data_IF_206652084870
#
_entry.id   IF_206652084870
#
_cell.length_a   1.000
_cell.length_b   1.000
_cell.length_c   1.000
_cell.angle_alpha   90.00
_cell.angle_beta   90.00
_cell.angle_gamma   90.00
#
_symmetry.space_group_name_H-M   'P 1'
#
loop_
_entity.id
_entity.type
_entity.pdbx_description
1 polymer ?
#
# COMPACT_ATOMS: atom_id res chain seq x y z
N UNK A 1 15.03 -5.38 -11.04
CA UNK A 1 15.54 -6.05 -12.05
C UNK A 1 16.31 -5.08 -12.45
N UNK A 2 17.58 -6.06 -12.17
CA UNK A 2 19.02 -5.86 -12.51
C UNK A 2 19.56 -5.95 -13.71
N UNK A 3 20.45 -5.06 -15.00
CA UNK A 3 20.71 -5.24 -16.00
C UNK A 3 22.06 -6.29 -16.21
N UNK A 4 22.64 -6.73 -17.48
CA UNK A 4 23.31 -7.34 -17.97
C UNK A 4 23.72 -6.92 -19.09
N UNK A 5 24.84 -6.15 -19.31
CA UNK A 5 26.24 -6.07 -19.77
C UNK A 5 27.55 -6.99 -20.03
N UNK A 6 27.93 -7.57 -21.20
CA UNK A 6 29.04 -8.19 -21.39
C UNK A 6 30.28 -7.77 -21.59
N UNK A 7 31.43 -8.06 -21.31
CA UNK A 7 32.34 -7.87 -22.08
C UNK A 7 33.65 -8.96 -21.77
N UNK A 8 34.12 -9.43 -22.61
CA UNK A 8 35.67 -9.81 -22.69
C UNK A 8 36.80 -8.97 -22.32
N UNK A 9 37.80 -9.62 -21.62
CA UNK A 9 38.93 -10.60 -21.82
C UNK A 9 40.17 -9.97 -22.75
N UNK A 10 41.70 -10.71 -22.40
CA UNK A 10 42.88 -10.85 -23.50
C UNK A 10 43.86 -9.45 -23.37
N UNK A 11 45.20 -9.47 -22.89
CA UNK A 11 46.32 -10.54 -22.70
C UNK A 11 47.36 -9.86 -22.31
N UNK A 12 48.09 -10.27 -21.04
CA UNK A 12 49.80 -9.65 -21.48
C UNK A 12 50.50 -10.62 -20.29
N UNK A 13 52.12 -11.24 -21.46
CA UNK A 13 52.79 -11.80 -20.63
C UNK A 13 53.87 -11.03 -19.42
N UNK A 14 54.58 -12.24 -18.90
CA UNK A 14 55.21 -11.83 -17.61
C UNK A 14 56.85 -12.26 -17.97
N UNK A 15 57.86 -11.65 -16.84
CA UNK A 15 58.59 -12.37 -16.90
C UNK A 15 59.57 -11.74 -15.53
N UNK A 16 59.82 -13.05 -14.43
CA UNK A 16 60.83 -12.89 -13.36
C UNK A 16 61.88 -12.43 -13.21
N UNK A 17 62.31 -12.25 -11.80
CA UNK A 17 63.01 -13.31 -11.33
C UNK A 17 63.30 -12.66 -9.94
N UNK A 18 63.71 -13.27 -9.42
CA UNK A 18 63.96 -13.60 -7.74
C UNK A 18 65.55 -13.86 -7.02
N UNK A 19 66.46 -13.72 -5.99
CA UNK A 19 66.94 -14.44 -5.60
C UNK A 19 67.29 -13.82 -4.08
N UNK A 20 67.47 -14.56 -3.10
CA UNK A 20 68.67 -14.72 -2.23
C UNK A 20 69.32 -15.54 -1.54
N UNK A 21 70.07 -15.48 -0.97
CA UNK A 21 70.94 -16.20 -0.07
C UNK A 21 71.81 -15.79 1.13
N UNK A 22 72.72 -16.63 1.94
CA UNK A 22 72.47 -16.46 3.49
C UNK A 22 74.48 -16.11 3.42
N UNK A 23 74.92 -16.86 4.63
CA UNK A 23 75.46 -16.12 5.33
C UNK A 23 77.29 -16.60 5.61
N UNK A 24 78.08 -15.90 6.28
CA UNK A 24 79.29 -16.40 6.95
C UNK A 24 80.85 -16.42 5.73
N UNK A 25 81.52 -15.89 6.38
CA UNK A 25 83.15 -15.88 6.79
C UNK A 25 83.09 -14.51 7.38
N UNK A 26 84.58 -15.12 8.70
CA UNK A 26 85.63 -14.28 9.25
C UNK A 26 86.86 -13.74 8.03
N UNK A 27 86.85 -12.65 7.71
CA UNK A 27 87.94 -12.55 7.51
C UNK A 27 89.13 -11.98 8.89
N UNK A 28 90.20 -11.59 8.85
CA UNK A 28 91.08 -11.13 9.92
C UNK A 28 91.56 -9.79 9.17
N UNK A 29 90.85 -8.45 9.64
CA UNK A 29 91.32 -7.01 9.25
C UNK A 29 92.51 -6.92 8.98
N UNK A 30 93.53 -6.79 8.79
CA UNK A 30 95.18 -6.35 9.11
C UNK A 30 94.55 -4.67 9.10
N UNK A 31 95.21 -4.17 10.75
CA UNK A 31 95.56 -2.99 10.74
C UNK A 31 96.31 -2.30 10.51
N UNK A 32 95.90 -1.50 8.56
CA UNK A 32 97.01 -0.36 8.83
C UNK A 32 97.13 0.90 9.11
N UNK A 33 97.84 0.88 10.02
CA UNK A 33 98.35 2.13 10.81
C UNK A 33 98.97 3.27 9.40
N UNK A 34 98.00 3.70 9.11
CA UNK A 34 98.49 5.25 7.66
C UNK A 34 97.94 6.32 9.09
N UNK A 35 98.77 7.11 8.98
CA UNK A 35 98.73 8.32 9.82
C UNK A 35 97.81 8.81 9.31
N UNK A 36 96.57 9.18 10.21
CA UNK A 36 94.98 10.30 9.85
C UNK A 36 95.95 11.52 9.76
N UNK A 37 95.46 12.02 9.07
CA UNK A 37 95.95 13.75 8.72
C UNK A 37 95.54 14.10 10.03
N UNK A 38 95.49 14.39 11.40
CA UNK A 38 95.03 15.53 12.18
C UNK A 38 94.63 16.76 11.60
N UNK A 39 93.48 16.56 11.82
CA UNK A 39 92.23 17.87 12.08
C UNK A 39 93.20 18.91 12.45
N UNK A 40 93.22 19.99 12.12
CA UNK A 40 93.26 21.07 12.75
C UNK A 40 92.38 21.53 13.83
N UNK A 41 92.62 21.47 15.22
CA UNK A 41 92.06 21.62 16.41
C UNK A 41 90.79 22.23 16.47
N UNK A 42 91.01 23.18 15.96
CA UNK A 42 90.30 24.67 15.89
C UNK A 42 88.56 24.27 14.73
N UNK A 43 89.25 23.22 13.61
CA UNK A 43 88.21 22.74 12.89
C UNK A 43 87.15 21.57 13.39
N UNK A 44 87.93 20.57 14.53
CA UNK A 44 87.59 20.13 15.01
C UNK A 44 86.22 20.45 15.75
N UNK A 45 86.79 21.77 16.75
CA UNK A 45 85.96 22.22 17.81
C UNK A 45 85.17 23.00 17.39
N UNK A 46 85.11 23.65 16.05
CA UNK A 46 83.95 24.16 15.16
C UNK A 46 83.07 22.90 14.64
N UNK A 47 83.82 21.57 14.22
CA UNK A 47 82.51 20.99 13.72
C UNK A 47 81.90 20.32 14.46
N UNK A 48 81.85 20.00 16.07
CA UNK A 48 81.48 19.69 17.35
C UNK A 48 80.58 20.62 18.03
N UNK A 49 80.98 22.23 17.66
CA UNK A 49 79.85 23.28 18.01
C UNK A 49 78.90 23.32 17.44
N UNK A 50 79.32 23.45 15.66
CA UNK A 50 77.86 23.36 15.00
C UNK A 50 76.74 21.57 14.90
N UNK A 51 78.00 20.72 15.32
CA UNK A 51 76.46 19.57 15.90
C UNK A 51 76.00 20.08 16.74
N UNK A 52 76.32 20.19 17.66
CA UNK A 52 76.50 20.13 19.18
C UNK A 52 74.65 21.55 18.91
N UNK A 53 74.70 22.92 18.60
CA UNK A 53 73.97 23.07 17.51
C UNK A 53 72.92 22.40 17.43
N UNK A 54 73.31 21.83 15.55
CA UNK A 54 71.94 21.30 15.61
C UNK A 54 71.23 20.01 16.22
N UNK A 55 71.73 19.76 17.32
CA UNK A 55 71.50 18.51 17.71
C UNK A 55 70.62 19.70 18.82
N UNK A 56 70.84 20.85 18.99
CA UNK A 56 69.56 21.70 20.21
C UNK A 56 68.69 22.33 19.46
N UNK A 57 69.07 22.44 18.20
CA UNK A 57 67.68 22.70 17.19
C UNK A 57 66.46 21.97 16.98
N UNK A 58 67.28 20.64 16.89
CA UNK A 58 66.50 19.27 16.54
C UNK A 58 65.52 19.21 17.61
N UNK A 59 66.77 19.09 19.21
CA UNK A 59 65.39 19.10 20.20
C UNK A 59 63.89 20.21 20.30
N UNK A 60 64.46 20.92 20.08
CA UNK A 60 63.67 22.27 19.96
C UNK A 60 62.35 22.08 19.03
N UNK A 61 62.58 21.42 17.74
CA UNK A 61 62.06 21.47 17.09
C UNK A 61 61.07 20.04 17.18
N UNK A 62 61.64 19.27 18.07
CA UNK A 62 60.85 17.97 18.20
C UNK A 62 59.96 17.88 19.58
N UNK A 63 60.42 19.38 20.54
CA UNK A 63 59.53 19.75 21.56
C UNK A 63 58.20 20.39 20.68
N UNK A 64 58.59 21.26 20.20
CA UNK A 64 57.22 21.86 19.85
C UNK A 64 56.10 21.03 18.71
N UNK A 65 56.82 20.24 17.65
CA UNK A 65 56.33 19.14 17.22
C UNK A 65 55.17 18.26 18.17
N UNK A 66 55.83 18.01 19.38
CA UNK A 66 55.46 17.24 20.59
C UNK A 66 54.17 18.05 20.96
N UNK A 67 54.53 19.71 21.57
CA UNK A 67 53.12 20.08 21.80
C UNK A 67 52.15 20.23 20.91
N UNK A 68 52.60 20.62 19.53
CA UNK A 68 51.50 20.83 18.47
C UNK A 68 50.73 19.06 18.61
N UNK A 69 51.40 18.43 18.43
CA UNK A 69 50.92 16.90 18.59
C UNK A 69 50.09 16.68 19.68
N UNK A 70 50.14 16.94 21.32
CA UNK A 70 49.32 17.52 22.28
C UNK A 70 48.31 18.50 22.13
N UNK A 71 48.16 19.64 21.23
CA UNK A 71 47.26 20.84 21.39
C UNK A 71 46.20 19.88 21.06
N UNK A 72 46.54 19.18 19.23
CA UNK A 72 45.91 18.79 18.19
C UNK A 72 44.68 17.42 18.46
N UNK A 73 45.73 16.58 19.77
CA UNK A 73 44.69 15.64 20.23
C UNK A 73 43.57 16.13 21.45
N UNK A 74 43.86 17.17 21.89
CA UNK A 74 42.83 17.86 22.73
C UNK A 74 42.08 18.29 22.34
N UNK A 75 42.38 19.01 21.20
CA UNK A 75 41.17 19.35 20.05
C UNK A 75 40.41 18.52 19.20
N UNK A 76 40.97 17.77 18.72
CA UNK A 76 40.18 16.48 18.63
C UNK A 76 39.06 15.76 19.37
N UNK A 77 39.90 15.65 21.08
CA UNK A 77 38.61 15.12 22.04
C UNK A 77 38.05 15.98 22.03
N UNK A 78 37.54 17.23 22.05
CA UNK A 78 36.80 18.30 22.29
C UNK A 78 35.59 18.66 21.11
N UNK A 79 36.51 18.10 19.97
CA UNK A 79 35.09 18.30 18.58
C UNK A 79 34.52 16.87 18.62
N UNK A 80 35.29 15.85 19.03
CA UNK A 80 34.50 14.24 19.34
C UNK A 80 33.00 14.23 20.35
N UNK A 81 33.24 14.79 21.31
CA UNK A 81 32.39 15.38 22.47
C UNK A 81 31.07 16.54 22.08
N UNK A 82 31.70 17.47 21.60
CA UNK A 82 30.84 18.50 20.74
C UNK A 82 29.74 17.37 19.75
N UNK A 83 30.54 16.80 18.86
CA UNK A 83 29.76 16.06 17.69
C UNK A 83 28.74 14.85 18.35
N UNK A 84 29.44 14.42 19.50
CA UNK A 84 28.44 13.36 20.26
C UNK A 84 27.38 14.24 21.01
N UNK A 85 27.12 15.55 21.51
CA UNK A 85 26.61 16.57 22.03
C UNK A 85 24.83 16.77 20.80
N UNK A 86 25.71 17.24 19.56
CA UNK A 86 25.15 17.28 18.38
C UNK A 86 24.43 16.30 18.26
N UNK A 87 24.64 15.38 17.69
CA UNK A 87 23.90 14.14 17.39
C UNK A 87 23.02 13.38 18.50
N UNK A 88 23.03 13.92 20.02
CA UNK A 88 21.78 13.61 20.64
C UNK A 88 20.93 14.70 20.71
N UNK A 89 21.45 16.00 20.21
CA UNK A 89 20.17 17.00 20.02
C UNK A 89 19.88 16.90 19.18
N UNK A 90 19.98 16.27 17.66
CA UNK A 90 19.17 15.87 16.70
C UNK A 90 18.35 14.91 16.80
N UNK A 91 18.66 13.61 17.57
CA UNK A 91 17.87 13.13 18.37
C UNK A 91 16.85 13.16 18.98
N UNK A 92 16.85 14.11 19.88
CA UNK A 92 15.87 14.72 20.70
C UNK A 92 14.81 15.06 19.71
N UNK A 93 15.25 16.16 18.91
CA UNK A 93 14.75 16.90 17.64
C UNK A 93 13.86 15.90 16.81
N UNK A 94 14.29 15.06 16.40
CA UNK A 94 13.50 13.89 15.79
C UNK A 94 12.85 13.14 16.48
N UNK A 95 12.78 13.15 17.63
CA UNK A 95 11.48 12.63 19.13
C UNK A 95 10.59 13.91 18.82
N UNK A 96 11.14 14.72 18.96
CA UNK A 96 9.96 15.84 19.51
C UNK A 96 9.25 15.84 17.97
N UNK A 97 9.76 16.03 16.38
CA UNK A 97 8.84 16.42 15.66
C UNK A 97 8.01 15.26 15.38
N UNK A 98 8.64 13.69 15.67
CA UNK A 98 7.47 12.48 15.62
C UNK A 98 5.99 12.93 16.58
N UNK A 99 6.59 13.11 17.67
CA UNK A 99 5.63 13.74 18.70
C UNK A 99 4.80 14.73 18.62
N UNK A 100 4.95 15.70 17.93
CA UNK A 100 4.69 17.16 17.55
C UNK A 100 3.09 16.31 16.45
N UNK A 101 4.04 15.04 15.17
CA UNK A 101 3.50 14.87 14.30
C UNK A 101 2.08 13.45 14.44
N UNK A 102 2.38 13.11 15.67
CA UNK A 102 1.57 11.90 16.06
C UNK A 102 0.50 13.18 17.16
N UNK A 103 0.40 14.14 17.53
CA UNK A 103 -0.26 14.48 18.50
C UNK A 103 -1.19 15.73 17.45
N UNK A 104 -0.55 16.01 16.20
CA UNK A 104 -0.97 16.61 15.24
C UNK A 104 -2.17 15.93 14.38
N UNK A 105 -2.01 14.48 13.82
CA UNK A 105 -2.43 13.44 13.44
C UNK A 105 -3.91 13.04 13.98
N UNK A 106 -3.90 13.10 15.94
CA UNK A 106 -4.55 12.98 17.05
C UNK A 106 -5.72 13.78 16.82
N UNK A 107 -5.11 15.22 16.68
CA UNK A 107 -5.81 16.46 16.51
C UNK A 107 -7.01 16.53 15.34
N UNK A 108 -6.39 16.11 14.11
CA UNK A 108 -7.12 16.06 12.81
C UNK A 108 -7.92 15.01 13.13
N UNK A 109 -7.90 13.98 13.39
CA UNK A 109 -8.89 12.64 13.82
C UNK A 109 -9.99 12.80 14.34
N UNK A 110 -9.36 13.53 15.60
CA UNK A 110 -10.75 14.39 16.65
C UNK A 110 -11.92 15.00 16.05
N UNK A 111 -11.11 16.37 15.04
CA UNK A 111 -11.73 16.99 14.25
C UNK A 111 -12.81 16.40 13.37
N UNK A 112 -12.01 15.01 12.25
CA UNK A 112 -12.97 14.51 11.12
C UNK A 112 -14.26 14.10 12.03
N UNK A 113 -13.73 13.33 13.44
CA UNK A 113 -15.07 12.98 14.35
C UNK A 113 -16.31 14.01 14.61
N UNK A 114 -15.45 14.73 14.96
CA UNK A 114 -16.62 16.31 15.38
C UNK A 114 -17.36 16.41 14.30
N UNK A 115 -16.68 16.60 13.07
CA UNK A 115 -17.22 17.19 11.80
C UNK A 115 -18.56 15.57 11.16
N UNK A 116 -17.91 14.74 11.22
CA UNK A 116 -18.92 13.36 11.32
C UNK A 116 -20.54 13.70 11.55
N UNK A 117 -20.45 13.74 13.44
CA UNK A 117 -21.30 13.58 13.95
C UNK A 117 -22.06 14.84 13.69
N UNK A 118 -21.67 16.19 13.57
CA UNK A 118 -22.38 17.10 13.00
C UNK A 118 -23.00 16.99 11.82
N UNK A 119 -22.40 16.68 10.70
CA UNK A 119 -22.88 15.90 9.71
C UNK A 119 -24.42 15.00 9.94
N UNK A 120 -23.94 13.88 10.56
CA UNK A 120 -25.46 13.06 10.95
C UNK A 120 -26.24 13.68 11.69
N UNK A 121 -26.54 14.92 12.49
CA UNK A 121 -27.47 15.58 13.06
C UNK A 121 -27.98 16.45 12.13
N UNK A 122 -27.13 16.67 11.29
CA UNK A 122 -27.50 18.30 10.19
C UNK A 122 -28.86 16.67 9.07
N UNK A 123 -28.10 16.02 8.60
CA UNK A 123 -29.02 15.05 7.87
C UNK A 123 -30.22 14.33 8.51
N UNK A 124 -30.33 13.82 9.95
CA UNK A 124 -31.33 13.63 10.86
C UNK A 124 -32.54 14.83 11.23
N UNK A 125 -32.03 16.17 11.54
CA UNK A 125 -32.91 17.35 10.76
C UNK A 125 -33.78 17.76 9.53
N UNK A 126 -32.64 17.37 8.73
CA UNK A 126 -33.41 17.33 7.19
C UNK A 126 -34.22 16.21 6.97
N UNK A 127 -34.21 15.28 7.46
CA UNK A 127 -34.74 13.66 6.81
C UNK A 127 -36.46 14.15 8.46
N UNK A 128 -36.15 14.58 9.48
CA UNK A 128 -37.43 15.07 9.96
C UNK A 128 -38.18 16.26 9.68
N UNK A 129 -37.99 17.15 9.08
CA UNK A 129 -38.08 18.24 8.35
C UNK A 129 -39.31 17.97 7.14
N UNK A 130 -38.18 16.79 6.25
CA UNK A 130 -39.31 15.98 5.38
C UNK A 130 -40.45 15.53 5.42
N UNK A 131 -39.87 14.39 6.29
CA UNK A 131 -41.28 13.50 7.58
C UNK A 131 -42.06 14.70 7.75
N UNK A 132 -42.25 15.72 8.49
CA UNK A 132 -43.57 16.74 8.77
C UNK A 132 -43.99 17.39 7.43
N UNK A 133 -43.19 17.72 6.30
CA UNK A 133 -43.72 18.22 5.09
C UNK A 133 -44.91 17.27 4.51
N UNK A 134 -44.40 16.00 3.99
CA UNK A 134 -44.99 14.77 4.18
C UNK A 134 -46.17 14.91 4.80
N UNK A 135 -46.31 14.59 5.88
CA UNK A 135 -47.17 14.74 7.00
C UNK A 135 -48.18 15.61 7.00
N UNK A 136 -48.08 16.93 6.57
CA UNK A 136 -48.23 18.36 6.25
C UNK A 136 -49.34 18.59 4.86
N UNK A 137 -48.69 17.77 4.08
CA UNK A 137 -48.76 17.52 2.91
C UNK A 137 -50.26 16.80 2.46
N UNK A 138 -50.23 15.81 3.40
CA UNK A 138 -51.29 14.59 3.65
C UNK A 138 -52.41 14.93 4.23
N UNK A 139 -52.25 15.58 5.07
CA UNK A 139 -53.06 16.60 6.21
C UNK A 139 -54.41 17.60 5.15
N UNK A 140 -53.17 18.00 4.36
CA UNK A 140 -54.06 19.15 3.36
C UNK A 140 -55.08 18.41 2.69
N UNK A 141 -54.04 17.66 1.79
CA UNK A 141 -55.11 16.62 0.33
C UNK A 141 -56.26 15.65 1.03
N UNK A 142 -56.35 15.39 2.55
CA UNK A 142 -57.77 14.73 3.79
C UNK A 142 -58.36 15.98 3.60
N UNK A 143 -57.71 17.31 3.73
CA UNK A 143 -59.23 18.58 4.40
C UNK A 143 -59.60 18.80 2.60
N UNK A 144 -59.04 19.07 1.71
CA UNK A 144 -59.35 18.77 0.11
C UNK A 144 -60.65 18.25 -0.08
N UNK A 145 -60.20 16.85 0.24
CA UNK A 145 -61.05 15.68 -0.42
C UNK A 145 -62.69 15.75 0.69
N UNK A 146 -62.33 16.24 2.09
CA UNK A 146 -63.56 16.45 3.23
C UNK A 146 -64.53 17.32 2.14
N UNK A 147 -63.59 18.97 2.38
CA UNK A 147 -64.70 20.03 1.51
C UNK A 147 -64.82 19.47 0.01
N UNK A 148 -64.45 18.98 -0.81
CA UNK A 148 -64.91 18.16 -2.32
C UNK A 148 -66.38 17.42 -2.04
N UNK A 149 -66.30 16.83 -0.91
CA UNK A 149 -67.16 15.33 -0.17
C UNK A 149 -68.33 16.03 0.55
N UNK A 150 -68.39 17.07 1.26
CA UNK A 150 -68.89 17.92 1.44
C UNK A 150 -69.85 19.33 0.45
N UNK A 151 -69.12 19.70 -0.48
CA UNK A 151 -69.46 20.43 -1.41
C UNK A 151 -70.44 19.02 -2.68
N UNK A 152 -70.52 18.53 -2.71
CA UNK A 152 -71.12 17.39 -3.55
C UNK A 152 -72.26 16.89 -3.24
N UNK A 153 -72.15 16.47 -1.48
CA UNK A 153 -73.15 15.99 -0.90
C UNK A 153 -74.04 17.18 -0.88
N UNK A 154 -74.32 18.64 -0.96
CA UNK A 154 -74.94 19.64 -0.96
C UNK A 154 -75.49 19.87 -2.63
N UNK A 155 -74.44 19.48 -3.73
CA UNK A 155 -75.28 19.53 -4.83
C UNK A 155 -76.00 18.25 -5.17
N UNK A 156 -76.03 16.91 -4.56
CA UNK A 156 -76.75 16.10 -4.46
C UNK A 156 -78.02 16.26 -3.62
N UNK A 157 -78.27 16.50 -2.24
CA UNK A 157 -79.41 17.55 -2.04
C UNK A 157 -80.35 18.43 -2.52
N UNK A 158 -79.48 18.98 -2.96
CA UNK A 158 -79.90 20.29 -3.80
C UNK A 158 -80.84 19.52 -5.37
N UNK A 159 -80.10 18.98 -5.76
CA UNK A 159 -81.08 18.03 -7.31
C UNK A 159 -82.02 17.37 -6.49
N UNK A 160 -82.05 16.49 -5.34
CA UNK A 160 -83.02 15.51 -4.94
C UNK A 160 -83.92 16.23 -4.65
N UNK A 161 -84.02 17.36 -3.97
CA UNK A 161 -85.28 18.57 -3.61
C UNK A 161 -85.75 18.70 -5.63
N UNK A 162 -84.62 19.54 -6.22
CA UNK A 162 -85.58 19.68 -7.27
C UNK A 162 -86.44 18.62 -7.96
N UNK A 163 -85.86 17.25 -7.61
CA UNK A 163 -86.50 16.05 -8.33
C UNK A 163 -87.25 16.08 -7.57
N UNK A 164 -87.84 16.12 -6.45
CA UNK A 164 -88.80 15.45 -5.69
C UNK A 164 -90.40 16.74 -5.84
N UNK A 165 -89.52 17.96 -6.37
CA UNK A 165 -90.34 19.32 -6.53
C UNK A 165 -90.79 19.11 -7.75
N UNK A 166 -90.54 18.35 -8.78
CA UNK A 166 -90.56 17.63 -10.18
C UNK A 166 -91.67 16.49 -9.70
N UNK A 167 -91.38 15.22 -9.43
CA UNK A 167 -92.13 14.39 -9.39
C UNK A 167 -93.86 14.83 -8.42
N UNK A 168 -93.61 15.61 -7.79
CA UNK A 168 -94.64 16.34 -7.25
C UNK A 168 -95.75 16.49 -8.00
N UNK A 169 -95.32 17.30 -8.74
CA UNK A 169 -96.06 18.22 -10.05
C UNK A 169 -96.46 17.21 -10.67
N UNK A 170 -95.63 15.84 -11.51
CA UNK A 170 -95.64 14.94 -12.28
C UNK A 170 -97.15 14.27 -11.70
N UNK A 171 -96.93 13.94 -10.59
CA UNK A 171 -97.78 12.99 -9.46
C UNK A 171 -99.06 13.56 -9.21
N UNK A 172 -98.88 15.56 -9.58
CA UNK A 172 -100.66 15.99 -9.30
C UNK A 172 -101.23 15.80 -10.90
N UNK A 173 -100.13 16.09 -11.56
CA UNK A 173 -100.94 15.97 -13.05
C UNK A 173 -101.58 14.28 -13.78
N UNK A 174 -100.73 13.83 -13.35
CA UNK A 174 -100.99 12.50 -13.42
C UNK A 174 -101.93 11.62 -12.71
N UNK A 175 -102.48 12.04 -11.08
CA UNK A 175 -103.46 12.34 -10.37
C UNK A 175 -104.85 12.90 -11.50
N UNK A 176 -104.51 14.21 -11.75
CA UNK A 176 -105.57 14.83 -12.37
C UNK A 176 -106.18 14.01 -13.98
N UNK A 177 -104.92 13.61 -14.83
CA UNK A 177 -105.31 12.96 -15.93
C UNK A 177 -105.56 11.47 -15.46
N UNK A 178 -105.51 10.91 -14.57
CA UNK A 178 -106.18 9.30 -14.10
C UNK A 178 -107.51 9.32 -13.71
N UNK A 179 -107.94 10.95 -13.39
CA UNK A 179 -109.22 10.93 -13.27
C UNK A 179 -109.88 11.39 -14.46
N UNK A 180 -109.57 11.65 -15.33
CA UNK A 180 -109.81 12.03 -16.78
C UNK A 180 -109.87 10.98 -17.87
N UNK A 181 -109.05 10.13 -17.75
CA UNK A 181 -108.65 8.59 -17.96
C UNK A 181 -109.84 7.62 -17.55
N UNK A 182 -110.53 7.62 -16.16
CA UNK A 182 -111.28 7.25 -15.76
C UNK A 182 -112.82 7.81 -15.83
N UNK A 183 -112.97 9.17 -16.37
CA UNK A 183 -114.07 9.49 -17.13
C UNK A 183 -114.30 9.08 -18.73
N UNK A 184 -113.27 8.77 -19.07
CA UNK A 184 -112.70 8.33 -20.72
C UNK A 184 -113.18 6.85 -20.96
N UNK A 185 -112.47 6.30 -20.08
CA UNK A 185 -112.61 5.07 -19.97
C UNK A 185 -114.14 4.27 -19.82
N UNK A 186 -114.55 5.23 -18.66
CA UNK A 186 -116.16 4.84 -18.43
C UNK A 186 -117.19 5.20 -19.77
N UNK A 187 -116.76 6.09 -20.53
CA UNK A 187 -117.35 6.38 -21.79
C UNK A 187 -116.93 5.97 -23.18
N UNK A 188 -115.58 5.29 -22.88
CA UNK A 188 -115.56 4.15 -24.37
C UNK A 188 -115.44 2.87 -24.11
N UNK A 189 -116.43 2.12 -24.19
CA UNK A 189 -116.80 0.64 -23.30
C UNK A 189 -116.54 -0.24 -25.30
N UNK A 190 -115.10 0.45 -25.92
CA UNK A 190 -115.35 -0.31 -27.19
C UNK A 190 -114.41 -1.66 -26.70
N UNK A 191 -114.84 -2.78 -27.14
CA UNK A 191 -114.15 -4.24 -26.75
C UNK A 191 -112.85 -4.37 -27.75
N UNK A 192 -112.60 -3.68 -28.58
CA UNK A 192 -111.33 -3.63 -29.48
C UNK A 192 -110.51 -2.77 -28.63
N UNK A 193 -110.11 -2.39 -27.78
CA UNK A 193 -109.28 -1.46 -27.27
C UNK A 193 -109.08 -2.48 -25.43
N UNK A 194 -110.00 -3.23 -25.46
CA UNK A 194 -109.49 -4.43 -24.44
C UNK A 194 -108.94 -5.08 -24.72
N UNK A 195 -108.87 -5.66 -25.48
CA UNK A 195 -108.18 -6.61 -26.19
C UNK A 195 -106.47 -6.40 -26.25
N UNK A 196 -106.54 -5.12 -27.23
CA UNK A 196 -105.07 -4.47 -27.11
C UNK A 196 -104.63 -3.81 -25.92
N UNK A 197 -105.29 -3.49 -25.06
CA UNK A 197 -104.50 -3.40 -23.80
C UNK A 197 -104.34 -4.56 -22.91
N UNK A 198 -104.92 -5.70 -22.89
CA UNK A 198 -104.77 -7.32 -22.68
C UNK A 198 -103.19 -7.60 -23.01
N UNK A 199 -102.87 -7.65 -24.49
CA UNK A 199 -101.53 -7.51 -25.46
C UNK A 199 -100.76 -6.53 -24.70
N UNK A 200 -100.81 -5.81 -24.64
CA UNK A 200 -99.93 -4.72 -23.83
C UNK A 200 -99.54 -5.49 -22.00
N UNK A 201 -100.69 -5.56 -21.22
CA UNK A 201 -100.38 -6.04 -20.44
C UNK A 201 -99.35 -7.66 -20.30
N UNK A 202 -99.73 -8.52 -21.48
CA UNK A 202 -98.61 -9.48 -21.36
C UNK A 202 -97.08 -9.14 -21.88
N UNK A 203 -97.19 -8.18 -22.58
CA UNK A 203 -96.13 -7.74 -22.52
C UNK A 203 -95.05 -6.83 -21.97
N UNK A 204 -95.79 -6.11 -21.33
CA UNK A 204 -95.53 -5.79 -19.80
C UNK A 204 -94.83 -6.63 -18.71
N UNK A 205 -95.61 -7.92 -18.73
CA UNK A 205 -95.01 -8.09 -17.40
C UNK A 205 -93.90 -9.34 -18.01
N UNK A 206 -93.89 -9.74 -19.57
CA UNK A 206 -92.59 -10.40 -19.98
C UNK A 206 -91.24 -9.18 -19.79
N UNK A 207 -91.80 -7.63 -20.36
CA UNK A 207 -90.33 -6.81 -19.99
C UNK A 207 -90.04 -6.72 -18.49
N UNK A 208 -91.16 -6.50 -17.76
CA UNK A 208 -90.99 -6.71 -16.35
C UNK A 208 -89.86 -8.03 -15.34
N UNK A 209 -90.17 -9.36 -15.89
CA UNK A 209 -89.65 -10.51 -15.56
C UNK A 209 -87.88 -10.18 -16.32
N UNK A 210 -87.75 -10.07 -17.58
CA UNK A 210 -86.66 -9.78 -17.78
C UNK A 210 -85.66 -8.64 -17.46
N UNK A 211 -86.55 -7.05 -16.88
CA UNK A 211 -85.85 -6.19 -16.10
C UNK A 211 -85.49 -6.71 -14.93
N UNK A 212 -86.43 -7.99 -14.11
CA UNK A 212 -85.74 -8.49 -13.04
C UNK A 212 -84.04 -9.13 -12.77
N UNK A 213 -84.63 -10.10 -14.39
CA UNK A 213 -83.38 -11.04 -14.62
C UNK A 213 -81.99 -10.12 -14.27
N UNK A 214 -82.34 -9.11 -15.14
CA UNK A 214 -80.95 -8.22 -15.34
C UNK A 214 -80.59 -7.74 -14.47
N UNK A 215 -81.46 -7.51 -13.43
CA UNK A 215 -80.91 -6.65 -12.28
C UNK A 215 -80.55 -7.66 -11.18
N UNK A 216 -80.93 -8.86 -11.35
CA UNK A 216 -79.68 -9.87 -10.54
C UNK A 216 -78.78 -9.95 -10.97
N UNK A 217 -78.68 -9.90 -12.35
CA UNK A 217 -76.97 -10.42 -13.29
C UNK A 217 -76.03 -8.85 -12.36
N UNK A 218 -76.57 -7.66 -12.99
CA UNK A 218 -75.70 -6.79 -12.35
C UNK A 218 -75.46 -6.85 -10.92
N UNK A 219 -76.70 -7.04 -10.43
CA UNK A 219 -76.22 -7.40 -8.56
C UNK A 219 -75.19 -8.44 -8.37
N UNK A 220 -75.07 -9.75 -9.04
CA UNK A 220 -73.86 -10.83 -9.04
C UNK A 220 -72.83 -10.15 -9.22
N UNK A 221 -72.49 -9.48 -10.37
CA UNK A 221 -71.52 -8.96 -11.11
C UNK A 221 -71.09 -7.83 -10.23
N UNK A 222 -71.71 -7.28 -9.60
CA UNK A 222 -71.45 -6.28 -8.51
C UNK A 222 -70.75 -6.79 -7.17
N UNK A 223 -70.94 -7.50 -6.78
CA UNK A 223 -70.57 -8.54 -5.40
C UNK A 223 -69.65 -9.24 -5.88
N UNK A 224 -69.27 -9.83 -7.00
CA UNK A 224 -67.95 -10.39 -8.18
C UNK A 224 -67.06 -9.43 -7.86
N UNK A 225 -67.23 -8.04 -8.00
CA UNK A 225 -66.50 -6.80 -8.58
C UNK A 225 -65.47 -6.49 -7.27
N UNK A 226 -66.94 -6.52 -6.41
CA UNK A 226 -66.50 -5.62 -5.03
C UNK A 226 -65.94 -6.60 -4.01
N UNK A 227 -65.78 -8.15 -4.06
CA UNK A 227 -65.06 -9.12 -3.76
C UNK A 227 -63.74 -8.75 -3.14
N UNK A 228 -63.85 -8.35 -1.59
CA UNK A 228 -62.57 -7.65 -0.69
C UNK A 228 -61.41 -8.62 -0.75
N UNK A 229 -61.49 -10.13 -1.22
CA UNK A 229 -60.38 -10.81 -1.14
C UNK A 229 -59.36 -10.55 -2.63
N UNK A 230 -60.25 -10.00 -3.49
CA UNK A 230 -59.06 -9.27 -4.76
C UNK A 230 -57.77 -7.94 -4.47
N UNK A 231 -59.32 -7.14 -3.38
CA UNK A 231 -58.59 -6.13 -3.25
C UNK A 231 -57.68 -6.12 -1.90
N UNK A 232 -57.95 -6.86 -1.08
CA UNK A 232 -56.63 -7.18 -0.12
C UNK A 232 -55.25 -8.29 -0.52
N UNK A 233 -55.64 -9.13 -1.91
CA UNK A 233 -54.47 -9.70 -2.70
C UNK A 233 -53.39 -8.35 -3.26
N UNK A 234 -54.28 -7.54 -4.36
CA UNK A 234 -53.79 -6.45 -4.79
C UNK A 234 -53.13 -5.66 -3.80
N UNK A 235 -53.67 -5.02 -2.03
CA UNK A 235 -53.26 -4.34 -1.23
C UNK A 235 -52.12 -4.90 -0.75
N UNK A 236 -52.12 -6.72 -0.69
CA UNK A 236 -50.81 -7.09 -0.30
C UNK A 236 -49.69 -6.83 -1.11
N UNK A 237 -49.95 -7.21 -2.19
CA UNK A 237 -48.67 -7.08 -3.30
C UNK A 237 -48.08 -5.83 -3.34
N UNK A 238 -48.68 -4.62 -3.79
CA UNK A 238 -48.39 -3.38 -3.09
C UNK A 238 -47.40 -2.87 -2.08
N UNK A 239 -48.23 -3.27 -0.98
CA UNK A 239 -47.28 -3.77 0.22
C UNK A 239 -45.94 -4.11 -0.01
N UNK A 240 -45.89 -5.00 -0.64
CA UNK A 240 -44.63 -5.81 -1.21
C UNK A 240 -43.60 -5.00 -1.92
N UNK A 241 -44.17 -4.70 -3.00
CA UNK A 241 -43.66 -3.92 -3.84
C UNK A 241 -43.04 -2.71 -3.12
N UNK A 242 -43.97 -1.64 -2.14
CA UNK A 242 -43.47 -0.81 -1.67
C UNK A 242 -42.22 -1.02 -0.74
N UNK A 243 -42.50 -2.26 -0.14
CA UNK A 243 -40.89 -2.61 1.03
C UNK A 243 -39.90 -2.58 0.14
N UNK A 244 -40.56 -4.01 -1.02
CA UNK A 244 -39.02 -3.60 -1.75
C UNK A 244 -37.84 -2.82 -2.90
N UNK A 245 -38.87 -1.59 -2.90
CA UNK A 245 -38.61 -0.11 -3.81
C UNK A 245 -38.15 0.60 -2.37
N UNK A 246 -38.54 0.52 -1.60
CA UNK A 246 -37.97 1.01 -0.25
C UNK A 246 -36.55 0.93 -0.04
N UNK A 247 -36.45 -0.63 -0.05
CA UNK A 247 -34.81 -1.37 0.37
C UNK A 247 -34.17 -1.10 -1.18
N UNK A 248 -34.77 -1.31 -2.29
CA UNK A 248 -33.29 -0.72 -3.36
C UNK A 248 -33.07 0.63 -3.35
N UNK A 249 -34.11 1.77 -2.87
CA UNK A 249 -33.39 2.81 -3.01
C UNK A 249 -32.45 3.30 -1.97
N UNK A 250 -32.95 2.45 -0.88
CA UNK A 250 -31.40 2.32 0.26
C UNK A 250 -30.53 1.46 0.09
N UNK A 251 -30.30 1.09 -0.74
CA UNK A 251 -28.97 0.61 -1.41
C UNK A 251 -28.34 1.26 -2.65
N UNK A 252 -29.23 1.74 -3.20
CA UNK A 252 -28.61 2.73 -4.08
C UNK A 252 -28.19 3.93 -3.76
N UNK A 253 -28.81 4.65 -2.66
CA UNK A 253 -27.96 5.76 -1.91
C UNK A 253 -26.41 5.11 -1.12
N UNK A 254 -26.73 3.73 -0.90
CA UNK A 254 -25.35 3.59 -0.35
C UNK A 254 -24.48 3.61 -1.37
N UNK A 255 -24.68 2.83 -2.71
CA UNK A 255 -23.69 2.44 -3.40
C UNK A 255 -23.51 4.20 -4.01
N UNK A 256 -24.18 5.01 -4.11
CA UNK A 256 -23.47 6.60 -4.54
C UNK A 256 -22.81 7.72 -3.95
N UNK A 257 -23.14 6.88 -2.28
CA UNK A 257 -22.05 7.53 -1.55
C UNK A 257 -20.65 7.18 -1.44
N UNK A 258 -20.82 5.48 -1.94
CA UNK A 258 -19.90 5.04 -1.33
C UNK A 258 -18.89 5.69 -3.28
N UNK A 259 -19.27 5.47 -4.12
CA UNK A 259 -18.11 6.23 -5.16
C UNK A 259 -18.16 7.44 -5.07
N UNK A 260 -18.51 8.19 -4.78
CA UNK A 260 -18.79 9.53 -4.00
C UNK A 260 -17.22 9.94 -3.88
N UNK A 261 -17.48 9.15 -2.25
CA UNK A 261 -15.93 8.57 -1.62
C UNK A 261 -14.58 8.21 -2.30
N UNK A 262 -15.29 7.71 -3.20
CA UNK A 262 -13.99 6.81 -3.87
C UNK A 262 -13.34 8.01 -4.88
N UNK A 263 -14.50 8.81 -5.49
CA UNK A 263 -13.87 10.06 -6.26
C UNK A 263 -13.63 11.42 -5.63
N UNK A 264 -13.42 11.51 -4.26
CA UNK A 264 -13.39 12.36 -3.48
C UNK A 264 -11.97 11.72 -3.09
N UNK A 265 -11.97 10.68 -2.98
CA UNK A 265 -10.09 10.12 -3.20
C UNK A 265 -9.09 10.05 -3.76
N UNK A 266 -10.37 10.08 -4.50
CA UNK A 266 -8.77 10.31 -6.36
C UNK A 266 -9.10 11.66 -6.58
N UNK A 267 -10.01 12.73 -6.24
CA UNK A 267 -9.51 14.00 -6.50
C UNK A 267 -8.43 14.36 -5.32
N UNK A 268 -8.30 14.17 -3.75
CA UNK A 268 -7.27 14.18 -2.99
C UNK A 268 -5.99 13.68 -3.64
N UNK A 269 -5.54 12.37 -4.07
CA UNK A 269 -4.73 12.11 -4.81
C UNK A 269 -3.99 13.18 -5.95
N UNK A 270 -4.83 13.50 -6.71
CA UNK A 270 -4.85 14.52 -7.84
C UNK A 270 -4.05 15.92 -7.47
N UNK A 271 -3.91 16.39 -6.07
CA UNK A 271 -3.26 17.79 -5.71
C UNK A 271 -1.92 18.14 -6.19
N UNK A 272 -1.22 18.39 -6.93
CA UNK A 272 -0.01 18.79 -7.13
C UNK A 272 0.77 19.00 -5.97
N UNK A 273 1.21 17.79 -5.13
CA UNK A 273 2.09 18.90 -3.65
C UNK A 273 3.07 19.83 -4.56
N UNK A 274 3.67 21.22 -4.39
CA UNK A 274 4.71 21.95 -4.22
C UNK A 274 5.63 20.93 -4.48
N UNK A 275 6.73 22.22 -4.89
CA UNK A 275 7.93 21.12 -5.48
C UNK A 275 8.97 20.87 -4.46
N UNK A 276 8.68 20.27 -3.45
CA UNK A 276 9.42 19.46 -2.66
C UNK A 276 10.69 18.62 -3.43
N UNK A 277 10.27 17.58 -4.69
CA UNK A 277 10.54 16.80 -4.97
C UNK A 277 12.13 17.18 -6.17
N UNK A 278 11.81 18.27 -6.88
CA UNK A 278 12.97 18.81 -7.81
C UNK A 278 14.09 19.35 -7.27
N UNK A 279 14.32 19.67 -5.45
CA UNK A 279 15.01 19.71 -4.85
C UNK A 279 16.16 18.65 -4.76
N UNK A 280 15.17 17.58 -4.20
CA UNK A 280 15.67 16.46 -4.14
C UNK A 280 16.18 15.39 -5.16
N UNK A 281 15.26 15.49 -6.42
CA UNK A 281 15.70 15.00 -7.56
C UNK A 281 16.62 15.76 -7.91
N UNK A 282 17.20 16.90 -7.87
CA UNK A 282 18.56 17.51 -8.25
C UNK A 282 20.08 17.11 -7.63
N UNK A 283 19.28 16.94 -5.99
CA UNK A 283 20.50 16.37 -5.08
C UNK A 283 21.25 15.07 -5.63
N UNK A 284 20.38 14.10 -6.27
CA UNK A 284 19.84 13.05 -6.48
C UNK A 284 20.63 12.88 -7.69
N UNK A 285 20.50 13.92 -8.49
CA UNK A 285 21.14 13.95 -9.78
C UNK A 285 22.26 13.95 -9.88
N UNK A 286 22.50 15.21 -8.96
CA UNK A 286 24.17 15.71 -8.52
C UNK A 286 24.79 14.45 -8.09
N UNK A 287 24.80 13.66 -6.89
CA UNK A 287 24.88 12.47 -6.37
C UNK A 287 25.03 11.69 -7.27
N UNK A 288 24.31 11.08 -8.45
CA UNK A 288 24.39 9.73 -9.51
C UNK A 288 25.38 10.73 -10.10
N UNK A 289 25.48 11.97 -10.88
CA UNK A 289 27.08 12.57 -11.28
C UNK A 289 28.42 12.38 -10.43
N UNK A 290 28.50 12.70 -9.48
CA UNK A 290 29.22 12.48 -8.91
C UNK A 290 29.82 10.87 -8.70
N UNK A 291 29.43 9.75 -8.20
CA UNK A 291 29.50 8.56 -8.00
C UNK A 291 29.56 7.86 -9.29
N UNK A 292 29.22 8.65 -10.47
CA UNK A 292 29.54 7.77 -11.64
C UNK A 292 31.13 8.54 -12.16
N UNK A 293 31.63 9.46 -11.62
CA UNK A 293 32.81 10.27 -11.75
C UNK A 293 33.51 9.40 -11.45
N UNK A 294 33.16 9.20 -9.91
CA UNK A 294 34.14 8.55 -8.74
C UNK A 294 34.56 6.89 -9.20
N UNK A 295 33.48 6.22 -10.10
CA UNK A 295 33.83 4.69 -10.65
C UNK A 295 34.06 4.98 -11.68
N UNK A 296 33.94 6.09 -12.81
CA UNK A 296 35.15 6.29 -14.00
C UNK A 296 36.72 6.22 -13.92
N UNK A 297 36.51 7.08 -12.66
CA UNK A 297 38.28 7.13 -11.80
C UNK A 297 38.97 6.05 -11.42
N UNK A 298 38.03 5.12 -10.91
CA UNK A 298 38.19 3.27 -9.98
C UNK A 298 38.69 3.32 -11.24
N UNK A 299 37.47 2.67 -12.54
CA UNK A 299 37.81 2.23 -13.42
C UNK A 299 39.18 2.10 -13.94
N UNK A 300 39.52 3.54 -14.42
CA UNK A 300 40.93 3.97 -14.47
C UNK A 300 41.86 3.59 -13.77
N UNK A 301 41.71 3.81 -12.57
CA UNK A 301 42.85 3.11 -11.67
C UNK A 301 42.99 1.81 -11.67
N UNK A 302 42.13 1.09 -11.67
CA UNK A 302 42.18 -0.90 -12.06
C UNK A 302 42.73 -0.51 -13.80
N UNK A 303 42.83 -0.44 -14.74
CA UNK A 303 43.09 -0.08 -16.26
C UNK A 303 44.79 0.06 -15.85
N UNK A 304 45.02 1.40 -14.94
CA UNK A 304 46.58 1.87 -15.12
C UNK A 304 47.50 1.04 -13.67
N UNK A 305 46.61 0.19 -13.18
CA UNK A 305 47.18 -1.03 -12.62
C UNK A 305 47.81 -1.62 -12.97
N UNK A 306 49.15 -1.98 -13.21
CA UNK A 306 50.03 -3.03 -14.05
C UNK A 306 49.47 -4.68 -13.45
N UNK A 307 49.07 -5.53 -14.33
CA UNK A 307 48.34 -6.88 -14.08
C UNK A 307 49.35 -6.80 -13.27
N UNK A 308 48.85 -7.69 -12.47
CA UNK A 308 49.04 -8.35 -11.20
C UNK A 308 49.71 -9.36 -11.58
N UNK A 309 50.97 -10.03 -11.92
CA UNK A 309 51.42 -11.07 -12.31
C UNK A 309 50.91 -12.08 -11.24
N UNK A 310 50.18 -12.86 -11.70
CA UNK A 310 49.78 -13.85 -10.73
C UNK A 310 49.95 -15.40 -11.40
N UNK A 311 51.73 -15.80 -11.01
CA UNK A 311 51.88 -16.70 -11.50
C UNK A 311 52.28 -18.01 -10.59
N UNK A 312 51.57 -17.84 -9.51
CA UNK A 312 51.61 -18.64 -8.60
C UNK A 312 49.97 -18.90 -8.74
N UNK A 313 49.07 -19.28 -9.22
CA UNK A 313 47.96 -19.44 -8.94
C UNK A 313 47.54 -20.71 -9.92
N UNK A 314 48.06 -22.09 -9.74
CA UNK A 314 47.50 -22.94 -9.84
C UNK A 314 46.20 -23.51 -10.08
N UNK A 315 45.33 -24.01 -10.94
CA UNK A 315 43.98 -24.52 -10.88
C UNK A 315 43.77 -25.43 -10.05
N UNK A 316 42.78 -25.62 -9.20
CA UNK A 316 41.94 -26.61 -8.65
C UNK A 316 42.52 -28.08 -9.15
N UNK A 317 42.09 -28.33 -10.66
CA UNK A 317 42.97 -29.70 -10.99
C UNK A 317 44.12 -29.93 -10.80
N UNK A 318 45.23 -28.87 -11.36
CA UNK A 318 46.64 -28.75 -10.59
C UNK A 318 46.97 -29.26 -9.55
N UNK A 319 46.19 -28.33 -8.46
CA UNK A 319 46.04 -28.69 -6.92
C UNK A 319 45.98 -30.25 -6.58
N UNK A 320 44.93 -30.45 -7.46
CA UNK A 320 44.65 -32.15 -6.92
C UNK A 320 45.61 -32.88 -7.15
N UNK A 321 46.08 -32.50 -8.60
CA UNK A 321 47.24 -33.39 -9.39
C UNK A 321 48.79 -33.76 -7.96
N UNK A 322 48.69 -32.55 -7.99
CA UNK A 322 49.94 -32.27 -6.84
C UNK A 322 49.90 -33.03 -5.49
N UNK A 323 49.06 -32.70 -5.09
CA UNK A 323 48.29 -33.55 -3.90
C UNK A 323 48.17 -35.05 -3.80
N UNK A 324 47.88 -35.59 -5.34
CA UNK A 324 47.92 -37.31 -5.13
C UNK A 324 49.15 -37.64 -5.39
N UNK A 325 50.03 -36.31 -6.47
CA UNK A 325 51.49 -37.36 -6.53
C UNK A 325 52.20 -37.18 -5.50
N UNK A 326 52.35 -36.26 -4.45
CA UNK A 326 52.80 -36.04 -3.27
C UNK A 326 52.37 -37.60 -2.06
N UNK A 327 51.23 -38.03 -2.25
CA UNK A 327 50.60 -38.81 -1.81
C UNK A 327 49.78 -38.36 -0.48
N UNK A 328 49.49 -36.90 -0.74
CA UNK A 328 48.76 -36.50 0.88
C UNK A 328 46.91 -36.43 0.70
N UNK A 329 47.02 -37.29 -1.33
CA UNK A 329 45.56 -37.62 -0.75
C UNK A 329 44.97 -38.82 0.09
N UNK A 330 44.37 -39.07 0.76
CA UNK A 330 44.10 -40.25 1.55
C UNK A 330 45.21 -40.73 2.52
N UNK A 331 46.15 -39.69 2.97
CA UNK A 331 47.55 -40.34 4.06
C UNK A 331 46.62 -39.19 5.09
N UNK A 332 47.29 -39.06 5.97
CA UNK A 332 46.81 -38.13 7.44
C UNK A 332 48.16 -37.39 7.05
N UNK A 333 47.89 -35.61 6.48
CA UNK A 333 49.13 -35.00 6.32
C UNK A 333 49.24 -34.09 7.82
N UNK A 334 50.37 -34.07 8.11
CA UNK A 334 50.44 -33.08 9.43
C UNK A 334 49.99 -31.30 8.95
N UNK A 335 49.89 -30.79 9.72
CA UNK A 335 49.30 -28.94 9.30
C UNK A 335 50.32 -28.68 8.27
N UNK A 336 52.04 -28.60 9.40
CA UNK A 336 52.80 -28.18 8.11
C UNK A 336 53.23 -28.49 6.60
N UNK A 337 52.98 -30.03 6.69
CA UNK A 337 52.69 -30.58 4.94
C UNK A 337 51.74 -29.89 4.39
N UNK A 338 50.56 -29.43 4.41
CA UNK A 338 49.32 -28.66 4.49
C UNK A 338 49.80 -27.26 3.96
N UNK A 339 50.09 -26.55 5.12
CA UNK A 339 50.46 -25.22 4.74
C UNK A 339 51.91 -25.24 3.69
N UNK A 340 52.59 -25.79 3.60
CA UNK A 340 53.86 -26.30 2.65
C UNK A 340 53.59 -26.73 1.15
N UNK A 341 52.01 -27.93 1.24
CA UNK A 341 51.50 -27.98 -0.11
C UNK A 341 51.20 -27.15 -0.78
N UNK A 342 49.76 -26.03 -0.17
CA UNK A 342 49.14 -25.40 -0.55
C UNK A 342 48.86 -24.18 -0.52
N UNK A 343 49.84 -23.45 0.68
CA UNK A 343 50.11 -22.43 1.45
C UNK A 343 49.38 -22.03 2.55
N UNK A 344 49.81 -20.63 3.26
CA UNK A 344 49.41 -20.77 4.35
C UNK A 344 48.22 -20.72 4.93
N UNK A 345 47.16 -21.74 6.01
CA UNK A 345 46.35 -21.68 6.11
C UNK A 345 45.76 -20.37 6.70
N UNK A 346 44.23 -19.79 6.92
CA UNK A 346 43.68 -18.71 7.76
C UNK A 346 43.05 -19.73 8.71
N UNK A 347 43.27 -19.98 9.38
CA UNK A 347 43.02 -20.83 10.89
C UNK A 347 41.41 -20.69 11.33
N UNK A 348 40.57 -21.28 10.76
CA UNK A 348 39.11 -21.19 11.11
C UNK A 348 39.35 -22.74 11.44
N UNK A 349 39.30 -23.23 12.49
CA UNK A 349 39.07 -24.84 12.68
C UNK A 349 37.59 -25.12 13.42
N UNK A 350 36.62 -25.02 12.32
CA UNK A 350 35.26 -25.36 13.02
C UNK A 350 34.99 -26.95 13.22
N UNK A 351 35.31 -27.27 14.28
CA UNK A 351 35.24 -28.80 15.20
C UNK A 351 34.02 -29.01 14.97
N UNK A 352 33.14 -29.62 14.26
CA UNK A 352 32.34 -30.30 14.22
C UNK A 352 32.10 -31.66 15.17
N UNK A 353 31.92 -31.59 16.40
CA UNK A 353 31.29 -32.60 17.37
C UNK A 353 30.18 -33.70 16.81
N UNK A 354 30.56 -34.66 15.81
CA UNK A 354 29.79 -35.64 15.84
C UNK A 354 30.74 -36.54 16.48
N UNK A 355 30.18 -37.77 16.81
CA UNK A 355 30.91 -38.28 18.05
C UNK A 355 31.36 -39.68 17.40
N UNK A 356 31.78 -39.93 15.90
CA UNK A 356 32.13 -41.35 15.34
C UNK A 356 33.27 -40.91 14.18
N UNK A 357 33.40 -39.79 13.55
CA UNK A 357 34.85 -39.30 13.27
C UNK A 357 35.06 -37.89 12.79
N UNK A 358 36.22 -37.65 13.31
CA UNK A 358 36.97 -36.31 13.86
C UNK A 358 37.16 -35.21 12.34
N UNK A 359 36.06 -34.72 12.18
CA UNK A 359 36.24 -33.70 10.63
C UNK A 359 36.54 -32.69 11.02
N UNK A 360 37.13 -32.07 10.41
CA UNK A 360 38.04 -30.81 10.33
C UNK A 360 38.04 -30.23 9.17
N UNK A 361 37.09 -28.89 8.90
CA UNK A 361 37.34 -28.38 7.81
C UNK A 361 38.18 -26.85 7.98
N UNK A 362 39.77 -26.64 6.73
CA UNK A 362 40.21 -25.46 6.67
C UNK A 362 40.06 -24.83 5.42
N UNK A 363 39.92 -23.66 5.63
CA UNK A 363 39.75 -22.07 4.47
C UNK A 363 40.95 -21.33 4.35
N UNK A 364 41.06 -21.70 2.77
CA UNK A 364 42.09 -20.68 2.46
C UNK A 364 41.68 -19.55 1.32
N UNK A 365 42.15 -18.41 2.05
CA UNK A 365 41.32 -16.87 1.45
C UNK A 365 42.41 -15.89 0.37
N UNK A 366 43.45 -16.82 0.13
CA UNK A 366 44.88 -15.60 -0.47
C UNK A 366 45.26 -16.48 -1.72
N UNK A 367 44.57 -17.39 -2.01
CA UNK A 367 45.52 -18.14 -2.93
C UNK A 367 45.13 -18.70 -4.51
N UNK A 368 43.47 -18.23 -4.62
CA UNK A 368 43.10 -19.20 -5.75
C UNK A 368 42.58 -18.05 -6.64
N UNK A 369 42.24 -18.42 -7.76
CA UNK A 369 42.04 -17.64 -9.14
C UNK A 369 40.65 -17.38 -9.04
N UNK A 370 39.69 -17.46 -8.07
CA UNK A 370 38.03 -17.87 -8.37
C UNK A 370 37.84 -17.00 -6.85
N UNK A 371 36.31 -16.29 -7.22
CA UNK A 371 36.14 -15.29 -5.81
C UNK A 371 35.73 -16.09 -4.85
N UNK A 372 36.04 -17.45 -4.52
CA UNK A 372 35.65 -18.13 -3.61
C UNK A 372 36.97 -18.51 -2.67
N UNK A 373 36.59 -19.10 -1.73
CA UNK A 373 37.56 -19.64 -0.27
C UNK A 373 37.59 -20.94 -0.89
N UNK A 374 38.79 -21.60 -1.18
CA UNK A 374 39.62 -22.99 -1.36
C UNK A 374 39.31 -23.76 0.42
N UNK A 375 38.50 -24.49 0.01
CA UNK A 375 37.96 -25.71 1.51
C UNK A 375 38.61 -26.80 1.42
N UNK A 376 39.38 -27.20 2.00
CA UNK A 376 39.93 -29.04 2.21
C UNK A 376 39.53 -29.10 3.90
N UNK A 377 39.02 -30.18 3.34
CA UNK A 377 37.65 -31.20 4.49
C UNK A 377 38.77 -32.48 4.56
N UNK A 378 38.94 -32.74 6.12
CA UNK A 378 39.29 -33.76 6.44
C UNK A 378 39.02 -34.69 7.25
N UNK A 379 38.52 -35.95 7.06
CA UNK A 379 37.88 -36.83 7.76
C UNK A 379 38.82 -37.80 8.78
N UNK A 380 39.25 -37.84 10.12
CA UNK A 380 40.18 -38.88 10.97
C UNK A 380 41.27 -38.27 10.29
N UNK A 381 41.46 -37.30 10.18
CA UNK A 381 42.73 -36.63 9.75
C UNK A 381 42.85 -36.83 8.41
N UNK A 382 42.68 -37.62 7.32
CA UNK A 382 42.81 -37.76 6.31
C UNK A 382 42.15 -36.56 5.20
N UNK A 383 42.54 -36.14 4.11
CA UNK A 383 42.19 -35.46 2.88
C UNK A 383 40.99 -36.26 2.49
N UNK A 384 39.66 -35.60 2.74
CA UNK A 384 38.90 -36.00 2.01
C UNK A 384 38.37 -35.71 0.76
N UNK A 385 37.95 -33.98 0.71
CA UNK A 385 37.30 -33.40 -0.35
C UNK A 385 38.02 -32.40 -0.13
N UNK A 386 38.40 -31.47 -1.43
CA UNK A 386 38.90 -30.20 -1.67
C UNK A 386 37.72 -29.60 -2.72
N UNK A 387 37.20 -28.49 -2.38
CA UNK A 387 36.31 -27.83 -2.91
C UNK A 387 36.55 -26.12 -2.64
N UNK A 388 35.62 -25.53 -3.64
CA UNK A 388 35.52 -23.75 -3.59
C UNK A 388 34.51 -23.39 -2.64
N UNK A 389 34.14 -22.65 -1.45
CA UNK A 389 33.32 -22.45 -0.39
C UNK A 389 32.60 -20.78 -1.65
N UNK A 390 31.25 -20.57 -1.58
CA UNK A 390 31.35 -19.51 -1.68
C UNK A 390 31.25 -18.48 -0.83
N UNK A 391 31.58 -17.10 -0.83
CA UNK A 391 31.90 -16.22 -0.13
C UNK A 391 30.74 -15.88 0.51
N UNK A 392 30.75 -15.87 2.03
CA UNK A 392 29.48 -15.34 2.95
C UNK A 392 30.15 -14.46 3.27
N UNK A 393 29.53 -13.52 2.83
CA UNK A 393 29.21 -11.58 3.15
C UNK A 393 29.06 -11.56 4.55
N UNK A 394 29.38 -11.44 5.54
CA UNK A 394 29.19 -11.36 7.20
C UNK A 394 28.88 -10.19 7.23
#
# INVERSE_FOLDING_TARGET
>A
MFLVGCGEEIDFDSSEEETAEKPAKKAAFKQDTAAEPSVPKALHDDLMAEKEALCQNLIEELSTAQDEGAKLLTETGTLKLELAAAQEEAKRLEAMVMGNQAAAQAAASQAAASEATASSKLQAAQAAQQAAVSEAAAASTKLQAAQATASAQSASIKQLTASNGKLTKELAINQNRVKELEVAVSQNRNPADTLKIQQLNSKNSLLAKDLVRHQQQIKTLQTSLNNPRYHQTNASMMKELTEKNTSLSKSLAKSEKKVKDLQNSLSKAKKPQPPKNDQANKQLAAQNASLRREVEKYKQQLRNQPPVVRDNIKTLPEWKAKLSRDGLLNAIPTTVQMAASVGRPHDRMDKLNSFESLEVTYIWRDSVKVYHDLEIRTVNGKIDLITYAEKHDN
#
